data_IF_735793090155
#
_entry.id   IF_735793090155
#
_cell.length_a   1.000
_cell.length_b   1.000
_cell.length_c   1.000
_cell.angle_alpha   90.00
_cell.angle_beta   90.00
_cell.angle_gamma   90.00
#
_symmetry.space_group_name_H-M   'P 1'
#
loop_
_entity.id
_entity.type
_entity.pdbx_description
1 polymer ?
2 polymer ?
3 polymer ?
#
loop_
_entity_poly.entity_id
_entity_poly.type
_entity_poly.pdbx_seq_one_letter_code
_entity_poly.pdbx_strand_id
1 'polydeoxyribonucleotide' '(DC)(DA)(DG)(DT)(DG)(DT)(DC)(DC)(DG)(DA)(DT)(DA)(DA)(DT)(DT)(DT)(DA)(DT)(DA)(DA)(DA)' ?
2 'polydeoxyribonucleotide' '(DT)(DT)(DA)(DT)(DC)(DG)(DG)(DA)(DC)(DA)(DC)(DT)(DG)' ?
#
# COMPACT_ATOMS: atom_id res chain seq x y z
N UNK G 1 25.31 -1.13 -5.18
CA UNK G 1 26.07 -1.86 -6.23
C UNK G 1 26.09 -3.39 -6.06
N UNK G 2 26.38 -3.85 -4.82
CA UNK G 2 26.64 -5.27 -4.52
C UNK G 2 25.47 -6.18 -4.86
N UNK G 3 25.35 -6.52 -6.15
CA UNK G 3 24.09 -7.00 -6.77
C UNK G 3 23.43 -8.24 -6.16
N UNK G 4 22.11 -8.22 -6.07
CA UNK G 4 21.32 -9.37 -5.66
C UNK G 4 20.44 -9.89 -6.80
N UNK G 5 19.77 -11.01 -6.56
CA UNK G 5 18.86 -11.58 -7.56
C UNK G 5 17.63 -12.24 -6.96
N UNK G 6 16.47 -11.99 -7.59
CA UNK G 6 15.21 -12.56 -7.12
C UNK G 6 14.25 -13.02 -8.21
N UNK G 7 13.76 -14.25 -8.08
CA UNK G 7 12.76 -14.79 -9.00
C UNK G 7 11.70 -15.66 -8.29
N UNK G 8 10.65 -16.02 -9.01
CA UNK G 8 9.53 -16.76 -8.44
C UNK G 8 8.80 -17.58 -9.49
N UNK G 9 7.98 -18.53 -9.03
CA UNK G 9 7.09 -19.27 -9.92
C UNK G 9 5.77 -19.52 -9.21
N UNK G 10 4.72 -19.85 -9.96
CA UNK G 10 3.40 -20.10 -9.36
C UNK G 10 2.55 -21.21 -10.01
N UNK G 11 2.86 -21.57 -11.25
CA UNK G 11 2.08 -22.58 -11.99
C UNK G 11 2.73 -23.95 -11.89
N UNK G 12 2.05 -24.96 -12.45
CA UNK G 12 2.60 -26.30 -12.61
C UNK G 12 3.82 -26.29 -13.53
N UNK G 13 3.88 -25.29 -14.40
CA UNK G 13 5.06 -25.02 -15.21
C UNK G 13 6.06 -24.23 -14.35
N UNK G 14 6.99 -24.96 -13.73
CA UNK G 14 8.04 -24.36 -12.90
C UNK G 14 9.12 -23.74 -13.78
N UNK G 15 8.74 -22.69 -14.50
CA UNK G 15 9.63 -21.96 -15.40
C UNK G 15 10.68 -21.18 -14.61
N UNK G 16 11.14 -21.77 -13.50
CA UNK G 16 12.08 -21.14 -12.61
C UNK G 16 13.49 -21.19 -13.17
N UNK G 17 13.83 -22.33 -13.77
CA UNK G 17 15.16 -22.56 -14.35
C UNK G 17 15.54 -21.40 -15.27
N UNK G 18 14.56 -20.94 -16.06
CA UNK G 18 14.72 -19.83 -16.99
C UNK G 18 14.96 -18.51 -16.26
N UNK G 19 14.16 -18.27 -15.22
CA UNK G 19 14.25 -17.06 -14.40
C UNK G 19 15.68 -16.81 -13.97
N UNK G 20 16.24 -17.81 -13.29
CA UNK G 20 17.61 -17.80 -12.80
C UNK G 20 18.61 -17.62 -13.94
N UNK G 21 18.43 -18.42 -14.98
CA UNK G 21 19.39 -18.50 -16.07
C UNK G 21 20.02 -17.17 -16.45
N UNK G 22 19.20 -16.13 -16.58
CA UNK G 22 19.76 -14.84 -16.97
C UNK G 22 20.20 -14.00 -15.77
N UNK G 23 19.63 -14.25 -14.59
CA UNK G 23 19.99 -13.47 -13.40
C UNK G 23 21.48 -13.59 -13.16
N UNK G 24 22.03 -14.74 -13.55
CA UNK G 24 23.48 -14.98 -13.56
C UNK G 24 24.14 -14.22 -14.69
N UNK G 25 23.69 -14.49 -15.93
CA UNK G 25 24.22 -13.87 -17.12
C UNK G 25 24.16 -12.33 -17.06
N UNK G 26 23.44 -11.80 -16.09
CA UNK G 26 23.42 -10.37 -15.81
C UNK G 26 24.69 -9.98 -15.04
N UNK G 27 24.98 -10.72 -13.98
CA UNK G 27 26.16 -10.49 -13.16
C UNK G 27 26.12 -11.11 -11.77
N UNK G 28 24.92 -11.44 -11.31
CA UNK G 28 24.70 -11.94 -9.94
C UNK G 28 24.70 -13.45 -9.86
N UNK G 29 25.36 -13.96 -8.82
CA UNK G 29 25.47 -15.41 -8.61
C UNK G 29 24.43 -15.93 -7.62
N UNK G 30 24.14 -17.24 -7.72
CA UNK G 30 23.19 -17.93 -6.85
C UNK G 30 23.47 -17.66 -5.38
N UNK G 31 24.76 -17.63 -5.04
CA UNK G 31 25.25 -17.18 -3.74
C UNK G 31 24.40 -16.04 -3.16
N UNK G 32 23.75 -15.28 -4.06
CA UNK G 32 22.86 -14.20 -3.68
C UNK G 32 21.61 -14.15 -4.59
N UNK G 33 21.00 -15.32 -4.84
CA UNK G 33 19.74 -15.39 -5.61
C UNK G 33 18.59 -16.06 -4.85
N UNK G 34 17.49 -15.36 -4.73
CA UNK G 34 16.42 -15.76 -3.82
C UNK G 34 15.19 -16.27 -4.55
N UNK G 35 14.41 -17.12 -3.87
CA UNK G 35 13.31 -17.84 -4.53
C UNK G 35 12.17 -18.26 -3.63
N UNK G 36 10.97 -17.85 -4.02
CA UNK G 36 9.72 -18.37 -3.46
C UNK G 36 9.05 -19.23 -4.53
N UNK G 37 8.66 -20.44 -4.17
CA UNK G 37 7.89 -21.28 -5.09
C UNK G 37 6.44 -21.25 -4.61
N UNK G 38 5.71 -20.22 -5.03
CA UNK G 38 4.37 -19.91 -4.50
C UNK G 38 3.40 -21.10 -4.39
N UNK G 39 3.48 -21.81 -3.28
CA UNK G 39 2.67 -23.01 -3.03
C UNK G 39 1.27 -22.64 -2.56
N UNK G 44 3.09 -16.42 2.19
CA UNK G 44 4.06 -17.51 2.10
C UNK G 44 5.32 -17.11 1.31
N UNK G 45 5.40 -15.84 0.91
CA UNK G 45 6.52 -15.32 0.14
C UNK G 45 7.78 -15.13 1.02
N UNK G 46 8.30 -16.23 1.52
CA UNK G 46 9.35 -16.22 2.54
C UNK G 46 10.70 -15.74 2.01
N UNK G 47 11.27 -16.47 1.05
CA UNK G 47 12.54 -16.10 0.43
C UNK G 47 12.63 -14.64 -0.03
N UNK G 48 11.50 -13.96 -0.04
CA UNK G 48 11.49 -12.54 -0.34
C UNK G 48 11.76 -11.74 0.93
N UNK G 49 10.98 -12.01 1.96
CA UNK G 49 11.14 -11.37 3.26
C UNK G 49 12.61 -11.43 3.67
N UNK G 50 13.24 -12.57 3.41
CA UNK G 50 14.63 -12.78 3.81
C UNK G 50 15.57 -11.93 2.98
N UNK G 51 15.27 -11.82 1.70
CA UNK G 51 16.04 -10.94 0.83
C UNK G 51 15.88 -9.52 1.33
N UNK G 52 14.64 -9.16 1.64
CA UNK G 52 14.29 -7.85 2.19
C UNK G 52 15.19 -7.44 3.35
N UNK G 53 15.66 -8.41 4.12
CA UNK G 53 16.43 -8.09 5.31
C UNK G 53 17.93 -8.33 5.16
N UNK G 54 18.32 -8.98 4.07
CA UNK G 54 19.75 -9.17 3.78
C UNK G 54 20.33 -7.91 3.12
N UNK G 55 19.47 -7.16 2.42
CA UNK G 55 19.92 -5.95 1.72
C UNK G 55 20.16 -4.78 2.66
N UNK G 56 21.09 -3.91 2.29
CA UNK G 56 21.46 -2.71 3.06
C UNK G 56 21.65 -1.51 2.12
N UNK G 57 22.07 -0.37 2.67
CA UNK G 57 22.32 0.84 1.87
C UNK G 57 23.17 0.57 0.64
N UNK G 58 22.78 1.19 -0.48
CA UNK G 58 23.54 1.08 -1.72
C UNK G 58 23.71 -0.33 -2.26
N UNK G 59 22.68 -1.16 -2.10
CA UNK G 59 22.64 -2.47 -2.75
C UNK G 59 21.90 -2.33 -4.07
N UNK G 60 21.95 -3.38 -4.88
CA UNK G 60 21.18 -3.43 -6.13
C UNK G 60 20.68 -4.84 -6.38
N UNK G 61 19.39 -4.96 -6.72
CA UNK G 61 18.75 -6.25 -7.04
C UNK G 61 18.45 -6.40 -8.53
N UNK G 62 17.87 -7.55 -8.91
CA UNK G 62 17.49 -7.86 -10.28
C UNK G 62 16.37 -8.88 -10.33
N UNK G 63 15.29 -8.51 -11.02
CA UNK G 63 14.13 -9.38 -11.22
C UNK G 63 13.82 -9.49 -12.71
N UNK G 64 13.55 -10.72 -13.16
CA UNK G 64 13.44 -10.98 -14.61
C UNK G 64 12.60 -9.94 -15.33
N UNK G 65 11.30 -9.96 -15.01
CA UNK G 65 10.32 -8.99 -15.53
C UNK G 65 9.48 -8.41 -14.40
N UNK G 66 8.59 -7.49 -14.80
CA UNK G 66 7.64 -6.76 -13.91
C UNK G 66 6.65 -7.54 -13.04
N UNK G 67 6.14 -8.65 -13.55
CA UNK G 67 5.26 -9.49 -12.76
C UNK G 67 5.99 -10.21 -11.65
N UNK G 68 7.29 -10.43 -11.84
CA UNK G 68 8.01 -11.38 -11.01
C UNK G 68 8.33 -10.92 -9.61
N UNK G 69 8.31 -9.61 -9.41
CA UNK G 69 8.46 -9.07 -8.07
C UNK G 69 7.18 -9.32 -7.29
N UNK G 70 6.12 -8.60 -7.68
CA UNK G 70 4.84 -8.70 -7.02
C UNK G 70 3.73 -8.84 -8.04
N UNK G 71 2.68 -9.55 -7.60
CA UNK G 71 1.51 -9.79 -8.42
C UNK G 71 0.55 -8.60 -8.33
N UNK G 72 0.42 -8.06 -7.12
CA UNK G 72 -0.63 -7.09 -6.82
C UNK G 72 -0.06 -5.69 -6.78
N UNK G 73 -0.45 -4.87 -7.77
CA UNK G 73 0.16 -3.55 -7.96
C UNK G 73 0.30 -2.82 -6.63
N UNK G 74 -0.73 -2.91 -5.80
CA UNK G 74 -0.76 -2.20 -4.53
C UNK G 74 0.53 -2.31 -3.74
N UNK G 75 1.01 -3.53 -3.51
CA UNK G 75 2.23 -3.68 -2.70
C UNK G 75 3.52 -3.81 -3.50
N UNK G 76 3.39 -4.06 -4.80
CA UNK G 76 4.51 -3.92 -5.72
C UNK G 76 5.20 -2.60 -5.40
N UNK G 77 4.39 -1.59 -5.05
CA UNK G 77 4.90 -0.29 -4.69
C UNK G 77 5.52 -0.35 -3.31
N UNK G 78 4.78 -0.88 -2.35
CA UNK G 78 5.23 -0.89 -0.97
C UNK G 78 6.68 -1.35 -0.93
N UNK G 79 6.98 -2.45 -1.62
CA UNK G 79 8.33 -2.98 -1.71
C UNK G 79 9.29 -1.90 -2.17
N UNK G 80 9.05 -1.41 -3.39
CA UNK G 80 9.84 -0.33 -3.99
C UNK G 80 10.02 0.85 -3.02
N UNK G 81 8.91 1.31 -2.43
CA UNK G 81 8.95 2.42 -1.49
C UNK G 81 9.91 2.08 -0.34
N UNK G 82 9.59 1.00 0.37
CA UNK G 82 10.44 0.48 1.45
C UNK G 82 11.87 0.24 0.95
N UNK G 83 11.97 -0.14 -0.32
CA UNK G 83 13.26 -0.44 -0.93
C UNK G 83 14.09 0.82 -1.20
N UNK G 84 13.45 1.83 -1.78
CA UNK G 84 14.12 3.09 -2.05
C UNK G 84 14.49 3.79 -0.75
N UNK G 85 13.70 3.53 0.29
CA UNK G 85 13.98 4.07 1.62
C UNK G 85 15.35 3.60 2.13
N UNK G 86 15.66 2.33 1.88
CA UNK G 86 16.92 1.74 2.30
C UNK G 86 18.07 2.13 1.39
N UNK G 87 17.76 2.36 0.12
CA UNK G 87 18.75 2.72 -0.87
C UNK G 87 19.05 1.56 -1.80
N UNK G 88 18.09 0.66 -1.91
CA UNK G 88 18.25 -0.49 -2.78
C UNK G 88 17.40 -0.36 -4.04
N UNK G 89 17.99 -0.73 -5.17
CA UNK G 89 17.34 -0.62 -6.46
C UNK G 89 17.17 -2.01 -7.10
N UNK G 90 15.95 -2.27 -7.61
CA UNK G 90 15.61 -3.49 -8.37
C UNK G 90 15.31 -3.16 -9.82
N UNK G 91 15.95 -3.89 -10.73
CA UNK G 91 15.82 -3.63 -12.16
C UNK G 91 14.89 -4.69 -12.80
N UNK G 92 14.22 -4.31 -13.87
CA UNK G 92 13.28 -5.22 -14.55
C UNK G 92 13.87 -5.63 -15.89
N UNK G 93 14.79 -6.59 -15.83
CA UNK G 93 15.65 -6.99 -16.97
C UNK G 93 14.96 -7.04 -18.34
N UNK G 94 13.71 -7.48 -18.35
CA UNK G 94 12.90 -7.57 -19.56
C UNK G 94 12.32 -6.22 -19.95
N UNK G 95 12.03 -5.42 -18.92
CA UNK G 95 11.38 -4.13 -19.10
C UNK G 95 12.38 -2.98 -19.20
N UNK G 96 13.51 -3.14 -18.51
CA UNK G 96 14.61 -2.18 -18.50
C UNK G 96 14.27 -0.88 -17.78
N UNK G 97 13.79 -1.00 -16.54
CA UNK G 97 13.49 0.18 -15.73
C UNK G 97 14.13 0.08 -14.33
N UNK G 98 14.59 1.24 -13.84
CA UNK G 98 15.31 1.36 -12.57
C UNK G 98 14.48 1.92 -11.43
N UNK G 99 14.19 1.10 -10.41
CA UNK G 99 13.70 1.58 -9.11
C UNK G 99 14.39 2.86 -8.63
N UNK G 100 15.60 3.11 -9.14
CA UNK G 100 16.56 4.06 -8.54
C UNK G 100 16.29 5.54 -8.82
N UNK G 101 15.91 5.87 -10.05
CA UNK G 101 15.51 7.24 -10.37
C UNK G 101 14.20 7.59 -9.66
N UNK G 102 13.53 8.63 -10.13
CA UNK G 102 12.13 8.79 -9.85
C UNK G 102 11.46 8.13 -11.03
N UNK G 103 11.47 8.85 -12.15
CA UNK G 103 10.90 8.39 -13.43
C UNK G 103 10.92 6.88 -13.57
N UNK G 104 11.99 6.26 -13.12
CA UNK G 104 12.09 4.82 -13.11
C UNK G 104 10.92 4.27 -12.34
N UNK G 105 10.99 4.35 -11.01
CA UNK G 105 9.93 3.75 -10.16
C UNK G 105 8.54 4.24 -10.55
N UNK G 106 8.41 5.56 -10.68
CA UNK G 106 7.25 6.13 -11.27
C UNK G 106 6.80 5.24 -12.46
N UNK G 107 7.63 5.10 -13.49
CA UNK G 107 7.22 4.27 -14.65
C UNK G 107 7.22 2.75 -14.37
N UNK G 108 7.76 2.32 -13.25
CA UNK G 108 7.53 0.91 -12.87
C UNK G 108 6.02 0.80 -12.46
N UNK G 109 5.69 1.49 -11.38
CA UNK G 109 4.35 1.58 -10.88
C UNK G 109 3.34 1.97 -11.98
N UNK G 110 3.79 2.76 -12.95
CA UNK G 110 2.94 3.02 -14.09
C UNK G 110 2.55 1.71 -14.75
N UNK G 111 3.55 0.99 -15.25
CA UNK G 111 3.35 -0.23 -16.01
C UNK G 111 2.57 -1.31 -15.27
N UNK G 112 2.73 -1.40 -13.94
CA UNK G 112 2.06 -2.46 -13.20
C UNK G 112 0.55 -2.28 -13.26
N UNK G 113 0.06 -1.12 -12.87
CA UNK G 113 -1.39 -0.91 -12.85
C UNK G 113 -2.01 -1.07 -14.23
N UNK G 114 -1.22 -0.77 -15.25
CA UNK G 114 -1.71 -0.91 -16.62
C UNK G 114 -1.70 -2.37 -17.05
N UNK G 115 -0.96 -3.19 -16.32
CA UNK G 115 -0.81 -4.61 -16.66
C UNK G 115 -1.78 -5.46 -15.85
N UNK G 116 -2.16 -4.95 -14.68
CA UNK G 116 -3.14 -5.64 -13.86
C UNK G 116 -4.51 -5.43 -14.47
N UNK G 117 -4.74 -4.23 -14.98
CA UNK G 117 -5.96 -3.94 -15.69
C UNK G 117 -6.22 -4.96 -16.81
N UNK G 118 -5.17 -5.66 -17.22
CA UNK G 118 -5.28 -6.76 -18.19
C UNK G 118 -5.74 -8.02 -17.45
N UNK G 119 -5.09 -8.32 -16.33
CA UNK G 119 -5.42 -9.50 -15.55
C UNK G 119 -6.82 -9.38 -14.99
N UNK G 120 -7.11 -8.21 -14.43
CA UNK G 120 -8.41 -7.95 -13.81
C UNK G 120 -9.58 -8.18 -14.78
N UNK G 121 -9.40 -7.73 -16.02
CA UNK G 121 -10.35 -8.02 -17.09
C UNK G 121 -10.35 -9.53 -17.42
N UNK G 122 -9.17 -10.11 -17.57
CA UNK G 122 -9.02 -11.53 -17.91
C UNK G 122 -9.88 -12.39 -16.99
N UNK G 123 -9.74 -12.16 -15.69
CA UNK G 123 -10.43 -12.96 -14.69
C UNK G 123 -11.95 -12.85 -14.78
N UNK G 124 -12.44 -11.66 -15.17
CA UNK G 124 -13.86 -11.46 -15.35
C UNK G 124 -14.35 -12.25 -16.56
N UNK G 125 -13.55 -12.27 -17.63
CA UNK G 125 -13.89 -13.03 -18.84
C UNK G 125 -13.72 -14.54 -18.60
N UNK G 126 -12.75 -14.89 -17.75
CA UNK G 126 -12.55 -16.27 -17.32
C UNK G 126 -13.76 -16.76 -16.55
N UNK G 127 -14.24 -15.96 -15.60
CA UNK G 127 -15.40 -16.30 -14.79
C UNK G 127 -16.72 -16.25 -15.56
N UNK G 128 -16.87 -15.23 -16.42
CA UNK G 128 -18.03 -15.15 -17.32
C UNK G 128 -18.12 -16.39 -18.20
N UNK G 129 -16.96 -16.94 -18.55
CA UNK G 129 -16.87 -18.15 -19.36
C UNK G 129 -17.03 -19.44 -18.57
N UNK G 130 -16.99 -19.32 -17.24
CA UNK G 130 -17.28 -20.45 -16.35
C UNK G 130 -18.75 -20.47 -15.95
N UNK G 131 -19.37 -19.29 -15.92
CA UNK G 131 -20.80 -19.15 -15.63
C UNK G 131 -21.67 -19.54 -16.83
N UNK G 132 -21.10 -19.47 -18.03
CA UNK G 132 -21.77 -19.94 -19.25
C UNK G 132 -21.37 -21.40 -19.56
N UNK G 133 -20.58 -21.99 -18.67
CA UNK G 133 -20.19 -23.41 -18.76
C UNK G 133 -20.89 -24.24 -17.68
N UNK G 134 -20.96 -23.70 -16.46
CA UNK G 134 -21.70 -24.30 -15.36
C UNK G 134 -23.19 -24.43 -15.69
N UNK G 135 -23.76 -23.36 -16.26
CA UNK G 135 -25.16 -23.31 -16.64
C UNK G 135 -25.47 -24.15 -17.87
N UNK G 136 -24.48 -24.31 -18.75
CA UNK G 136 -24.62 -25.09 -19.99
C UNK G 136 -24.83 -26.58 -19.71
N UNK G 137 -24.20 -27.08 -18.64
CA UNK G 137 -24.32 -28.48 -18.24
C UNK G 137 -23.01 -29.23 -18.24
N UNK G 138 -22.02 -28.67 -17.54
CA UNK G 138 -20.69 -29.28 -17.43
C UNK G 138 -20.44 -29.71 -15.97
N UNK G 139 -19.79 -30.87 -15.81
CA UNK G 139 -19.42 -31.37 -14.48
C UNK G 139 -18.30 -30.52 -13.86
N UNK G 140 -18.43 -30.24 -12.55
CA UNK G 140 -17.52 -29.31 -11.85
C UNK G 140 -16.61 -30.00 -10.85
N UNK G 141 -15.53 -29.31 -10.46
CA UNK G 141 -14.66 -29.72 -9.35
C UNK G 141 -14.00 -31.09 -9.48
N UNK G 142 -14.23 -31.94 -8.48
CA UNK G 142 -13.67 -33.29 -8.45
C UNK G 142 -14.77 -34.34 -8.54
N UNK G 143 -14.45 -35.48 -9.15
CA UNK G 143 -15.42 -36.56 -9.36
C UNK G 143 -15.53 -37.52 -8.17
N UNK G 144 -16.70 -38.10 -7.99
CA UNK G 144 -16.92 -39.20 -7.07
C UNK G 144 -15.90 -40.30 -7.37
N UNK G 145 -15.21 -40.78 -6.34
CA UNK G 145 -14.22 -41.85 -6.48
C UNK G 145 -14.64 -43.15 -5.80
N UNK G 146 -15.40 -43.03 -4.73
CA UNK G 146 -15.83 -44.18 -3.91
C UNK G 146 -17.33 -44.43 -4.06
N UNK G 147 -17.67 -45.65 -4.48
CA UNK G 147 -19.06 -46.06 -4.73
C UNK G 147 -20.01 -45.73 -3.56
N UNK G 148 -20.89 -44.76 -3.80
CA UNK G 148 -21.89 -44.35 -2.82
C UNK G 148 -23.04 -45.37 -2.73
N UNK G 149 -23.14 -46.22 -3.76
CA UNK G 149 -24.09 -47.33 -3.80
C UNK G 149 -23.69 -48.42 -2.82
N UNK G 150 -22.38 -48.53 -2.58
CA UNK G 150 -21.82 -49.49 -1.63
C UNK G 150 -22.02 -49.05 -0.19
N UNK G 151 -22.09 -47.74 0.01
CA UNK G 151 -22.26 -47.15 1.34
C UNK G 151 -23.73 -47.13 1.77
N UNK G 152 -24.61 -46.78 0.84
CA UNK G 152 -26.06 -46.68 1.10
C UNK G 152 -26.70 -48.04 1.44
N UNK G 153 -26.19 -49.09 0.83
CA UNK G 153 -26.58 -50.47 1.15
C UNK G 153 -26.11 -50.90 2.54
N UNK G 154 -25.01 -50.31 2.97
CA UNK G 154 -24.39 -50.62 4.25
C UNK G 154 -24.93 -49.75 5.39
N UNK G 155 -25.90 -48.90 5.07
CA UNK G 155 -26.59 -48.06 6.07
C UNK G 155 -28.07 -48.43 6.20
N UNK G 156 -28.71 -48.78 5.08
CA UNK G 156 -30.06 -49.34 5.08
C UNK G 156 -30.06 -50.66 5.85
N UNK G 157 -28.89 -51.28 5.93
CA UNK G 157 -28.64 -52.43 6.77
C UNK G 157 -28.89 -52.09 8.24
N UNK G 158 -28.73 -50.82 8.59
CA UNK G 158 -28.81 -50.36 9.96
C UNK G 158 -27.50 -50.59 10.68
N UNK G 159 -26.43 -50.69 9.88
CA UNK G 159 -25.10 -51.00 10.38
C UNK G 159 -24.49 -49.78 11.04
N UNK G 160 -23.69 -50.00 12.09
CA UNK G 160 -22.99 -48.93 12.79
C UNK G 160 -22.08 -48.18 11.84
N UNK G 161 -22.20 -46.84 11.83
CA UNK G 161 -21.47 -45.99 10.90
C UNK G 161 -19.96 -46.09 11.03
N UNK G 162 -19.48 -46.24 12.27
CA UNK G 162 -18.06 -46.32 12.58
C UNK G 162 -17.41 -47.59 12.01
N UNK G 163 -18.17 -48.68 12.00
CA UNK G 163 -17.73 -49.98 11.50
C UNK G 163 -17.38 -49.92 10.01
N UNK G 164 -18.17 -49.15 9.25
CA UNK G 164 -18.04 -49.06 7.79
C UNK G 164 -16.72 -48.43 7.34
N UNK G 165 -16.19 -47.53 8.16
CA UNK G 165 -14.96 -46.80 7.83
C UNK G 165 -13.69 -47.67 7.82
N UNK G 166 -13.84 -48.95 8.17
CA UNK G 166 -12.74 -49.91 8.09
C UNK G 166 -13.10 -51.18 7.31
N UNK G 167 -14.39 -51.39 7.06
CA UNK G 167 -14.84 -52.37 6.08
C UNK G 167 -14.49 -51.82 4.69
N UNK G 168 -14.90 -50.58 4.44
CA UNK G 168 -14.35 -49.78 3.34
C UNK G 168 -13.35 -48.81 3.95
N UNK G 169 -12.06 -49.03 3.70
CA UNK G 169 -11.00 -48.27 4.35
C UNK G 169 -10.94 -46.81 3.91
N UNK G 170 -11.91 -46.03 4.40
CA UNK G 170 -12.10 -44.64 4.02
C UNK G 170 -12.23 -43.78 5.29
N UNK G 171 -12.48 -42.48 5.08
CA UNK G 171 -12.75 -41.56 6.19
C UNK G 171 -14.13 -41.80 6.78
N UNK G 172 -14.23 -41.69 8.11
CA UNK G 172 -15.48 -41.90 8.83
C UNK G 172 -16.45 -40.72 8.66
N UNK G 173 -15.90 -39.52 8.54
CA UNK G 173 -16.69 -38.30 8.39
C UNK G 173 -17.47 -38.26 7.07
N UNK G 174 -16.85 -38.75 5.99
CA UNK G 174 -17.49 -38.79 4.68
C UNK G 174 -18.69 -39.72 4.65
N UNK G 175 -18.56 -40.87 5.31
CA UNK G 175 -19.65 -41.83 5.46
C UNK G 175 -20.97 -41.12 5.73
N UNK G 176 -21.00 -40.28 6.77
CA UNK G 176 -22.19 -39.54 7.17
C UNK G 176 -22.69 -38.60 6.08
N UNK G 177 -21.86 -37.61 5.74
CA UNK G 177 -22.23 -36.59 4.76
C UNK G 177 -22.77 -37.20 3.47
N UNK G 178 -22.26 -38.37 3.10
CA UNK G 178 -22.72 -39.11 1.92
C UNK G 178 -24.23 -39.41 2.00
N UNK G 179 -24.67 -39.89 3.16
CA UNK G 179 -26.07 -40.26 3.38
C UNK G 179 -26.98 -39.03 3.41
N UNK G 180 -26.40 -37.87 3.72
CA UNK G 180 -27.15 -36.62 3.84
C UNK G 180 -27.58 -35.99 2.50
N UNK G 181 -26.94 -36.40 1.40
CA UNK G 181 -27.22 -35.82 0.08
C UNK G 181 -28.60 -36.20 -0.47
N UNK G 182 -28.88 -37.49 -0.50
CA UNK G 182 -30.16 -38.00 -1.00
C UNK G 182 -31.28 -37.79 0.02
N UNK G 183 -32.01 -36.68 -0.12
CA UNK G 183 -33.14 -36.35 0.74
C UNK G 183 -34.43 -37.01 0.29
N UNK H 2 -26.46 4.62 0.48
CA UNK H 2 -25.68 5.55 1.35
C UNK H 2 -24.50 6.15 0.60
N UNK H 3 -24.36 7.47 0.69
CA UNK H 3 -23.27 8.20 0.04
C UNK H 3 -22.50 9.09 1.02
N UNK H 4 -21.20 9.23 0.80
CA UNK H 4 -20.31 9.87 1.78
C UNK H 4 -19.33 10.89 1.19
N UNK H 5 -18.89 11.81 2.04
CA UNK H 5 -17.95 12.87 1.67
C UNK H 5 -16.73 12.95 2.56
N UNK H 6 -15.57 13.18 1.94
CA UNK H 6 -14.29 13.27 2.64
C UNK H 6 -13.45 14.45 2.13
N UNK H 7 -12.78 15.12 3.06
CA UNK H 7 -11.90 16.25 2.73
C UNK H 7 -10.70 16.38 3.69
N UNK H 8 -9.72 17.18 3.29
CA UNK H 8 -8.44 17.28 4.02
C UNK H 8 -7.77 18.62 3.74
N UNK H 9 -6.74 18.92 4.52
CA UNK H 9 -5.99 20.17 4.37
C UNK H 9 -4.52 20.00 4.82
N UNK H 10 -3.66 20.91 4.37
CA UNK H 10 -2.28 20.94 4.82
C UNK H 10 -1.83 22.34 5.18
N UNK H 11 -2.09 23.29 4.28
CA UNK H 11 -1.59 24.65 4.40
C UNK H 11 -2.24 25.42 5.56
N UNK H 12 -1.61 26.51 5.98
CA UNK H 12 -2.24 27.48 6.89
C UNK H 12 -3.41 28.14 6.17
N UNK H 13 -3.38 28.05 4.84
CA UNK H 13 -4.49 28.41 3.97
C UNK H 13 -5.51 27.26 3.96
N UNK H 14 -6.41 27.30 4.94
CA UNK H 14 -7.41 26.26 5.16
C UNK H 14 -8.49 26.28 4.06
N UNK H 15 -8.14 25.77 2.89
CA UNK H 15 -9.11 25.66 1.79
C UNK H 15 -10.19 24.62 2.11
N UNK H 16 -10.35 24.33 3.40
CA UNK H 16 -11.23 23.27 3.88
C UNK H 16 -12.70 23.61 3.65
N UNK H 17 -13.09 24.84 3.99
CA UNK H 17 -14.45 25.32 3.78
C UNK H 17 -14.90 25.14 2.33
N UNK H 18 -13.94 25.21 1.41
CA UNK H 18 -14.20 25.14 -0.03
C UNK H 18 -14.47 23.70 -0.50
N UNK H 19 -13.64 22.76 -0.05
CA UNK H 19 -13.81 21.34 -0.39
C UNK H 19 -15.18 20.82 0.02
N UNK H 20 -15.59 21.18 1.24
CA UNK H 20 -16.86 20.74 1.81
C UNK H 20 -18.02 21.27 0.98
N UNK H 21 -17.90 22.51 0.52
CA UNK H 21 -18.95 23.15 -0.27
C UNK H 21 -19.35 22.27 -1.44
N UNK H 22 -18.38 21.91 -2.27
CA UNK H 22 -18.61 21.04 -3.42
C UNK H 22 -19.30 19.73 -3.03
N UNK H 23 -18.90 19.19 -1.88
CA UNK H 23 -19.48 17.94 -1.39
C UNK H 23 -20.99 18.04 -1.20
N UNK H 24 -21.42 19.17 -0.64
CA UNK H 24 -22.86 19.45 -0.47
C UNK H 24 -23.52 19.69 -1.83
N UNK H 25 -22.78 20.30 -2.75
CA UNK H 25 -23.25 20.52 -4.12
C UNK H 25 -23.24 19.21 -4.93
N UNK H 26 -23.00 18.09 -4.24
CA UNK H 26 -23.02 16.77 -4.85
C UNK H 26 -24.13 15.89 -4.27
N UNK H 27 -24.47 16.11 -3.00
CA UNK H 27 -25.59 15.41 -2.37
C UNK H 27 -25.31 14.80 -1.00
N UNK H 28 -24.09 14.95 -0.50
CA UNK H 28 -23.72 14.43 0.81
C UNK H 28 -23.82 15.54 1.85
N UNK H 29 -24.45 15.23 2.98
CA UNK H 29 -24.62 16.19 4.07
C UNK H 29 -23.40 16.13 4.99
N UNK H 30 -23.23 17.16 5.82
CA UNK H 30 -22.19 17.16 6.88
C UNK H 30 -22.49 16.06 7.91
N UNK H 31 -23.69 15.50 7.79
CA UNK H 31 -24.12 14.31 8.49
C UNK H 31 -23.35 13.06 8.04
N UNK H 32 -22.71 13.14 6.88
CA UNK H 32 -21.93 12.02 6.33
C UNK H 32 -20.62 12.53 5.71
N UNK H 33 -20.08 13.61 6.29
CA UNK H 33 -18.82 14.20 5.82
C UNK H 33 -17.75 14.14 6.91
N UNK H 34 -16.52 13.88 6.49
CA UNK H 34 -15.42 13.70 7.43
C UNK H 34 -14.18 14.47 7.03
N UNK H 35 -13.41 14.89 8.04
CA UNK H 35 -12.25 15.74 7.78
C UNK H 35 -11.04 15.53 8.69
N UNK H 36 -9.85 15.57 8.08
CA UNK H 36 -8.58 15.50 8.78
C UNK H 36 -7.79 16.78 8.49
N UNK H 37 -7.41 17.50 9.55
CA UNK H 37 -6.59 18.70 9.44
C UNK H 37 -5.14 18.35 9.74
N UNK H 38 -4.45 17.80 8.74
CA UNK H 38 -3.09 17.27 8.90
C UNK H 38 -2.16 18.21 9.64
N UNK H 39 -1.76 17.82 10.85
CA UNK H 39 -0.90 18.64 11.69
C UNK H 39 0.27 17.83 12.26
N UNK H 44 -1.13 11.56 11.02
CA UNK H 44 -2.22 11.97 11.91
C UNK H 44 -3.57 11.97 11.16
N UNK H 45 -3.86 10.88 10.49
CA UNK H 45 -5.07 10.75 9.68
C UNK H 45 -6.17 9.95 10.39
N UNK H 46 -6.56 10.43 11.57
CA UNK H 46 -7.54 9.75 12.43
C UNK H 46 -8.94 9.68 11.81
N UNK H 47 -9.48 10.83 11.43
CA UNK H 47 -10.83 10.94 10.86
C UNK H 47 -11.09 10.03 9.67
N UNK H 48 -10.05 9.78 8.89
CA UNK H 48 -10.14 8.84 7.77
C UNK H 48 -10.42 7.43 8.27
N UNK H 49 -9.58 6.96 9.20
CA UNK H 49 -9.74 5.65 9.83
C UNK H 49 -11.20 5.41 10.22
N UNK H 50 -11.81 6.41 10.84
CA UNK H 50 -13.19 6.34 11.30
C UNK H 50 -14.16 6.12 10.14
N UNK H 51 -13.98 6.87 9.06
CA UNK H 51 -14.78 6.68 7.86
C UNK H 51 -14.54 5.30 7.28
N UNK H 52 -13.27 4.90 7.26
CA UNK H 52 -12.88 3.57 6.77
C UNK H 52 -13.47 2.46 7.65
N UNK H 53 -13.94 2.83 8.84
CA UNK H 53 -14.52 1.86 9.76
C UNK H 53 -16.05 1.90 9.80
N UNK H 54 -16.66 2.81 9.04
CA UNK H 54 -18.11 2.96 9.09
C UNK H 54 -18.79 2.97 7.73
N UNK H 55 -18.30 2.14 6.81
CA UNK H 55 -18.93 1.95 5.50
C UNK H 55 -18.97 0.48 5.10
N UNK H 56 -20.13 0.02 4.63
CA UNK H 56 -20.32 -1.36 4.18
C UNK H 56 -20.59 -1.41 2.67
N UNK H 57 -20.91 -2.61 2.16
CA UNK H 57 -21.13 -2.82 0.73
C UNK H 57 -22.31 -2.00 0.21
N UNK H 58 -22.09 -1.33 -0.92
CA UNK H 58 -23.13 -0.49 -1.55
C UNK H 58 -22.98 0.99 -1.27
N UNK H 59 -21.83 1.38 -0.72
CA UNK H 59 -21.56 2.78 -0.38
C UNK H 59 -20.56 3.42 -1.35
N UNK H 60 -20.58 4.75 -1.42
CA UNK H 60 -19.73 5.52 -2.34
C UNK H 60 -19.17 6.79 -1.66
N UNK H 61 -17.85 6.93 -1.67
CA UNK H 61 -17.17 8.07 -1.04
C UNK H 61 -16.80 9.16 -2.05
N UNK H 62 -16.64 10.38 -1.58
CA UNK H 62 -16.23 11.46 -2.46
C UNK H 62 -15.09 12.32 -1.92
N UNK H 63 -14.22 12.73 -2.82
CA UNK H 63 -13.17 13.73 -2.53
C UNK H 63 -13.12 14.67 -3.73
N UNK H 64 -12.89 15.97 -3.47
CA UNK H 64 -12.77 16.97 -4.53
C UNK H 64 -11.64 16.63 -5.49
N UNK H 65 -10.40 16.86 -5.04
CA UNK H 65 -9.19 16.54 -5.78
C UNK H 65 -8.75 15.12 -5.47
N UNK H 66 -7.90 14.59 -6.34
CA UNK H 66 -7.33 13.26 -6.17
C UNK H 66 -6.30 13.19 -5.06
N UNK H 67 -5.23 14.00 -5.19
CA UNK H 67 -4.17 14.11 -4.19
C UNK H 67 -4.70 14.19 -2.75
N UNK H 68 -5.95 14.65 -2.60
CA UNK H 68 -6.55 14.91 -1.31
C UNK H 68 -6.73 13.66 -0.47
N UNK H 69 -7.04 12.55 -1.12
CA UNK H 69 -7.24 11.31 -0.38
C UNK H 69 -5.91 10.89 0.24
N UNK H 70 -4.98 10.47 -0.62
CA UNK H 70 -3.61 10.16 -0.20
C UNK H 70 -2.61 10.96 -1.02
N UNK H 71 -1.70 11.64 -0.32
CA UNK H 71 -0.62 12.41 -0.94
C UNK H 71 0.37 11.48 -1.66
N UNK H 72 0.77 10.43 -0.95
CA UNK H 72 1.70 9.40 -1.41
C UNK H 72 0.98 8.34 -2.21
N UNK H 73 1.41 8.15 -3.45
CA UNK H 73 0.78 7.22 -4.39
C UNK H 73 0.56 5.82 -3.81
N UNK H 74 1.54 5.35 -3.05
CA UNK H 74 1.53 3.99 -2.51
C UNK H 74 0.31 3.66 -1.65
N UNK H 75 0.22 4.27 -0.47
CA UNK H 75 -0.89 3.95 0.43
C UNK H 75 -2.25 4.38 -0.15
N UNK H 76 -2.20 5.19 -1.20
CA UNK H 76 -3.41 5.61 -1.90
C UNK H 76 -4.13 4.39 -2.49
N UNK H 77 -3.38 3.55 -3.21
CA UNK H 77 -3.96 2.31 -3.74
C UNK H 77 -4.35 1.38 -2.60
N UNK H 78 -3.52 1.32 -1.57
CA UNK H 78 -3.78 0.46 -0.42
C UNK H 78 -5.19 0.68 0.09
N UNK H 79 -5.55 1.95 0.27
CA UNK H 79 -6.91 2.29 0.68
C UNK H 79 -7.88 1.77 -0.35
N UNK H 80 -7.75 2.27 -1.58
CA UNK H 80 -8.65 1.88 -2.66
C UNK H 80 -8.83 0.37 -2.76
N UNK H 81 -7.73 -0.38 -2.62
CA UNK H 81 -7.80 -1.83 -2.60
C UNK H 81 -8.68 -2.32 -1.45
N UNK H 82 -8.30 -1.97 -0.22
CA UNK H 82 -9.10 -2.28 0.97
C UNK H 82 -10.54 -1.87 0.73
N UNK H 83 -10.71 -0.84 -0.09
CA UNK H 83 -12.02 -0.25 -0.32
C UNK H 83 -12.87 -1.04 -1.29
N UNK H 84 -12.29 -1.46 -2.41
CA UNK H 84 -13.04 -2.22 -3.39
C UNK H 84 -13.41 -3.58 -2.82
N UNK H 85 -12.54 -4.10 -1.95
CA UNK H 85 -12.78 -5.39 -1.28
C UNK H 85 -14.00 -5.34 -0.36
N UNK H 86 -14.15 -4.24 0.36
CA UNK H 86 -15.29 -4.03 1.25
C UNK H 86 -16.59 -3.83 0.48
N UNK H 87 -16.48 -3.19 -0.68
CA UNK H 87 -17.64 -2.92 -1.53
C UNK H 87 -17.88 -1.44 -1.78
N UNK H 88 -16.95 -0.61 -1.34
CA UNK H 88 -17.05 0.85 -1.47
C UNK H 88 -16.11 1.42 -2.52
N UNK H 89 -16.47 2.58 -3.06
CA UNK H 89 -15.72 3.20 -4.14
C UNK H 89 -15.78 4.72 -4.09
N UNK H 90 -14.64 5.35 -4.34
CA UNK H 90 -14.49 6.80 -4.29
C UNK H 90 -14.63 7.40 -5.67
N UNK H 91 -15.53 8.37 -5.80
CA UNK H 91 -15.55 9.22 -6.98
C UNK H 91 -14.78 10.49 -6.67
N UNK H 92 -14.03 10.97 -7.65
CA UNK H 92 -13.32 12.22 -7.50
C UNK H 92 -13.98 13.22 -8.42
N UNK H 93 -14.50 14.29 -7.84
CA UNK H 93 -15.32 15.21 -8.61
C UNK H 93 -14.52 16.02 -9.62
N UNK H 94 -13.32 16.47 -9.23
CA UNK H 94 -12.48 17.27 -10.12
C UNK H 94 -12.07 16.52 -11.37
N UNK H 95 -11.70 15.26 -11.21
CA UNK H 95 -11.16 14.47 -12.30
C UNK H 95 -12.22 13.57 -12.93
N UNK H 96 -13.30 13.31 -12.16
CA UNK H 96 -14.42 12.44 -12.53
C UNK H 96 -14.04 10.99 -12.84
N UNK H 97 -13.42 10.34 -11.86
CA UNK H 97 -13.06 8.92 -11.97
C UNK H 97 -13.56 8.14 -10.76
N UNK H 98 -14.05 6.94 -11.02
CA UNK H 98 -14.63 6.08 -10.00
C UNK H 98 -13.80 4.82 -9.84
N UNK H 99 -13.42 4.52 -8.60
CA UNK H 99 -12.75 3.25 -8.29
C UNK H 99 -13.66 2.02 -8.47
N UNK H 100 -14.95 2.29 -8.73
CA UNK H 100 -15.96 1.26 -8.93
C UNK H 100 -15.72 0.41 -10.17
N UNK H 101 -14.59 0.63 -10.84
CA UNK H 101 -14.25 -0.13 -12.03
C UNK H 101 -12.80 -0.62 -12.04
N UNK H 102 -12.44 -1.30 -13.12
CA UNK H 102 -11.08 -1.71 -13.37
C UNK H 102 -10.29 -0.49 -13.77
N UNK H 103 -10.49 -0.04 -15.01
CA UNK H 103 -9.81 1.14 -15.52
C UNK H 103 -9.81 2.26 -14.49
N UNK H 104 -10.99 2.65 -14.04
CA UNK H 104 -11.10 3.60 -12.94
C UNK H 104 -9.97 3.43 -11.97
N UNK H 105 -9.98 2.33 -11.23
CA UNK H 105 -8.91 2.04 -10.25
C UNK H 105 -7.52 2.27 -10.83
N UNK H 106 -7.26 1.62 -11.98
CA UNK H 106 -6.00 1.85 -12.70
C UNK H 106 -5.78 3.35 -12.88
N UNK H 107 -6.77 4.01 -13.47
CA UNK H 107 -6.62 5.40 -13.86
C UNK H 107 -6.55 6.30 -12.65
N UNK H 108 -6.97 5.82 -11.48
CA UNK H 108 -6.70 6.58 -10.28
C UNK H 108 -5.20 6.48 -10.11
N UNK H 109 -4.69 5.25 -10.10
CA UNK H 109 -3.29 5.00 -9.81
C UNK H 109 -2.33 5.76 -10.73
N UNK H 110 -2.39 5.54 -12.05
CA UNK H 110 -1.45 6.22 -12.95
C UNK H 110 -1.42 7.72 -12.67
N UNK H 111 -2.44 8.45 -13.10
CA UNK H 111 -2.65 9.79 -12.59
C UNK H 111 -1.76 10.11 -11.36
N UNK H 112 -1.94 9.34 -10.30
CA UNK H 112 -1.35 9.71 -9.02
C UNK H 112 0.14 9.48 -8.96
N UNK H 113 0.62 8.46 -9.68
CA UNK H 113 2.06 8.21 -9.81
C UNK H 113 2.81 9.40 -10.44
N UNK H 114 2.55 9.65 -11.73
CA UNK H 114 2.91 10.89 -12.43
C UNK H 114 2.74 12.11 -11.52
N UNK H 115 1.52 12.35 -11.05
CA UNK H 115 1.24 13.45 -10.14
C UNK H 115 2.37 13.66 -9.13
N UNK H 116 2.99 12.57 -8.71
CA UNK H 116 4.02 12.61 -7.69
C UNK H 116 5.40 12.94 -8.24
N UNK H 117 5.77 12.30 -9.34
CA UNK H 117 7.02 12.61 -10.01
C UNK H 117 7.19 14.13 -10.10
N UNK H 118 6.09 14.83 -10.38
CA UNK H 118 6.06 16.29 -10.32
C UNK H 118 6.22 16.75 -8.86
N UNK H 119 5.26 16.39 -8.01
CA UNK H 119 5.31 16.73 -6.59
C UNK H 119 6.72 16.51 -6.02
N UNK H 120 7.36 15.44 -6.44
CA UNK H 120 8.63 15.02 -5.84
C UNK H 120 9.81 15.81 -6.40
N UNK H 121 9.76 16.10 -7.70
CA UNK H 121 10.81 16.88 -8.35
C UNK H 121 10.77 18.33 -7.88
N UNK H 122 9.56 18.88 -7.76
CA UNK H 122 9.40 20.26 -7.31
C UNK H 122 9.89 20.40 -5.87
N UNK H 123 9.60 19.39 -5.05
CA UNK H 123 10.10 19.32 -3.69
C UNK H 123 11.61 19.53 -3.70
N UNK H 124 12.29 18.80 -4.57
CA UNK H 124 13.74 18.88 -4.66
C UNK H 124 14.17 20.30 -5.00
N UNK H 125 13.42 20.95 -5.90
CA UNK H 125 13.67 22.32 -6.33
C UNK H 125 13.53 23.29 -5.16
N UNK H 126 12.58 23.01 -4.27
CA UNK H 126 12.40 23.80 -3.05
C UNK H 126 13.66 23.68 -2.21
N UNK H 127 14.17 22.45 -2.05
CA UNK H 127 15.36 22.21 -1.25
C UNK H 127 16.63 22.80 -1.83
N UNK H 128 16.69 22.86 -3.16
CA UNK H 128 17.78 23.55 -3.86
C UNK H 128 17.73 25.04 -3.53
N UNK H 129 16.51 25.58 -3.48
CA UNK H 129 16.27 26.98 -3.11
C UNK H 129 16.59 27.29 -1.66
N UNK H 130 16.42 26.29 -0.80
CA UNK H 130 16.81 26.39 0.61
C UNK H 130 18.34 26.39 0.70
N UNK H 131 18.96 25.55 -0.13
CA UNK H 131 20.41 25.41 -0.19
C UNK H 131 21.08 26.68 -0.70
N UNK H 132 20.53 27.26 -1.77
CA UNK H 132 21.07 28.50 -2.35
C UNK H 132 20.71 29.74 -1.53
N UNK H 133 20.02 29.53 -0.41
CA UNK H 133 19.66 30.61 0.51
C UNK H 133 20.45 30.55 1.82
N UNK H 134 20.55 29.34 2.39
CA UNK H 134 21.28 29.13 3.65
C UNK H 134 22.78 29.39 3.49
N UNK H 135 23.27 29.26 2.26
CA UNK H 135 24.67 29.48 1.93
C UNK H 135 24.98 30.95 1.64
N UNK H 136 23.99 31.66 1.09
CA UNK H 136 24.13 33.08 0.76
C UNK H 136 24.08 33.96 2.02
N UNK H 137 23.37 33.48 3.04
CA UNK H 137 23.37 34.12 4.35
C UNK H 137 22.02 34.54 4.90
N UNK H 138 21.04 33.62 4.86
CA UNK H 138 19.69 33.90 5.35
C UNK H 138 19.42 33.25 6.71
N UNK H 139 18.70 33.96 7.57
CA UNK H 139 18.35 33.48 8.90
C UNK H 139 17.03 32.72 8.86
N UNK H 140 17.09 31.42 9.11
CA UNK H 140 15.91 30.55 9.12
C UNK H 140 15.28 30.42 10.50
N UNK H 141 14.09 29.81 10.56
CA UNK H 141 13.37 29.58 11.81
C UNK H 141 12.65 30.80 12.32
N UNK H 142 12.02 30.68 13.49
CA UNK H 142 11.41 31.84 14.14
C UNK H 142 12.49 32.74 14.74
N UNK H 143 12.32 34.05 14.58
CA UNK H 143 13.28 35.01 15.08
C UNK H 143 13.15 35.15 16.61
N UNK H 144 14.22 35.59 17.26
CA UNK H 144 14.28 35.67 18.72
C UNK H 144 13.39 36.80 19.24
N UNK H 145 12.86 36.63 20.46
CA UNK H 145 11.95 37.61 21.05
C UNK H 145 12.44 38.18 22.38
N UNK H 146 12.78 37.29 23.30
CA UNK H 146 13.09 37.64 24.69
C UNK H 146 14.38 38.45 24.82
N UNK H 147 14.29 39.59 25.50
CA UNK H 147 15.41 40.52 25.69
C UNK H 147 16.57 39.87 26.46
N UNK H 148 17.42 39.16 25.72
CA UNK H 148 18.48 38.33 26.29
C UNK H 148 19.51 39.14 27.07
N UNK H 149 19.92 40.27 26.48
CA UNK H 149 20.89 41.15 27.12
C UNK H 149 20.43 41.56 28.52
N UNK H 150 19.16 41.30 28.82
CA UNK H 150 18.59 41.56 30.14
C UNK H 150 18.74 40.33 31.04
N UNK H 151 18.42 39.17 30.50
CA UNK H 151 18.62 37.92 31.21
C UNK H 151 20.09 37.74 31.56
N UNK H 152 20.95 37.97 30.58
CA UNK H 152 22.40 37.88 30.77
C UNK H 152 22.86 38.88 31.83
N UNK H 153 22.19 40.03 31.90
CA UNK H 153 22.45 41.02 32.94
C UNK H 153 21.87 40.65 34.31
N UNK H 154 21.02 39.62 34.33
CA UNK H 154 20.45 39.13 35.57
C UNK H 154 21.17 37.90 36.15
N UNK H 155 22.07 37.31 35.37
CA UNK H 155 23.06 36.40 35.94
C UNK H 155 24.31 37.19 36.36
N UNK H 156 24.87 37.97 35.43
CA UNK H 156 26.01 38.84 35.71
C UNK H 156 25.84 39.51 37.07
N UNK H 157 24.59 39.74 37.44
CA UNK H 157 24.20 40.24 38.76
C UNK H 157 24.62 39.31 39.89
N UNK H 158 24.49 38.01 39.63
CA UNK H 158 24.65 36.99 40.67
C UNK H 158 23.30 36.61 41.23
N UNK H 159 22.28 36.64 40.38
CA UNK H 159 20.92 36.30 40.81
C UNK H 159 20.55 34.88 40.45
N UNK H 160 19.68 34.29 41.27
CA UNK H 160 19.17 32.94 41.02
C UNK H 160 18.51 32.82 39.67
N UNK H 161 18.81 31.73 38.96
CA UNK H 161 18.25 31.48 37.64
C UNK H 161 16.74 31.26 37.72
N UNK H 162 16.32 30.55 38.76
CA UNK H 162 14.90 30.36 39.06
C UNK H 162 14.21 31.71 39.27
N UNK H 163 14.86 32.56 40.07
CA UNK H 163 14.38 33.92 40.36
C UNK H 163 14.04 34.68 39.07
N UNK H 164 14.91 34.56 38.06
CA UNK H 164 14.71 35.20 36.77
C UNK H 164 13.37 34.81 36.17
N UNK H 165 13.13 33.51 36.08
CA UNK H 165 11.96 32.95 35.41
C UNK H 165 10.64 33.33 36.06
N UNK H 166 10.68 33.82 37.30
CA UNK H 166 9.50 34.36 37.96
C UNK H 166 9.37 35.86 37.72
N UNK H 167 10.52 36.55 37.71
CA UNK H 167 10.54 38.01 37.51
C UNK H 167 10.06 38.35 36.12
N UNK H 168 10.71 37.75 35.11
CA UNK H 168 10.22 37.78 33.75
C UNK H 168 9.25 36.61 33.58
N UNK H 169 8.06 36.88 33.05
CA UNK H 169 7.06 35.83 32.82
C UNK H 169 7.48 34.87 31.71
N UNK H 170 8.65 34.28 31.85
CA UNK H 170 9.22 33.37 30.85
C UNK H 170 9.74 32.07 31.46
N UNK H 171 10.04 31.11 30.59
CA UNK H 171 10.43 29.75 31.01
C UNK H 171 11.82 29.71 31.61
N UNK H 172 12.01 28.79 32.55
CA UNK H 172 13.26 28.67 33.29
C UNK H 172 14.37 27.97 32.51
N UNK H 173 14.04 26.83 31.90
CA UNK H 173 15.02 26.06 31.14
C UNK H 173 15.67 26.88 30.04
N UNK H 174 14.91 27.82 29.52
CA UNK H 174 15.41 28.73 28.49
C UNK H 174 16.50 29.61 29.08
N UNK H 175 16.26 30.14 30.28
CA UNK H 175 17.22 31.01 30.97
C UNK H 175 18.62 30.42 30.89
N UNK H 176 18.77 29.18 31.36
CA UNK H 176 20.05 28.49 31.37
C UNK H 176 20.68 28.41 29.99
N UNK H 177 19.92 27.87 29.04
CA UNK H 177 20.34 27.76 27.64
C UNK H 177 20.90 29.09 27.12
N UNK H 178 20.22 30.17 27.48
CA UNK H 178 20.59 31.52 27.07
C UNK H 178 22.03 31.87 27.49
N UNK H 179 22.41 31.48 28.70
CA UNK H 179 23.72 31.82 29.23
C UNK H 179 24.82 31.04 28.49
N UNK H 180 24.62 29.74 28.33
CA UNK H 180 25.52 28.92 27.54
C UNK H 180 25.36 29.19 26.04
N UNK H 181 25.00 30.42 25.70
CA UNK H 181 24.91 30.85 24.31
C UNK H 181 26.10 31.76 23.96
N UNK H 182 26.40 32.70 24.83
CA UNK H 182 27.53 33.60 24.64
C UNK H 182 28.72 33.14 25.49
N UNK H 183 29.53 32.26 24.91
CA UNK H 183 30.70 31.68 25.60
C UNK H 183 31.81 32.71 25.84
#
# INVERSE_FOLDING_TARGET
MALFGYARVSTSQQSLDIQVRALKDAGVKANRIFTDKASGSSSDRKGLDLLRMKVKEGDVILVKKLDRLGRDTADMIQLIKEFDAQGVSIRFIDDSIDTSSAMGRMVVTILSAVAQAERQRILQRTNEGRQEAMAKGVVFGRKRKIDRDAVLNMWQQGLGASHISKTMNIARSTVYKVINESN
MALFGYARVSTSQQSLDIQVRALKDAGVKANRIFTDKASGSSSDRKGLDLLRMKVKEGDVILVKKLDRLGRDTADMIQLIKEFDAQGVSIRFIDDSIDTSSAMGRMVVTILSAVAQAERQRILQRTNEGRQEAMAKGVVFGRKRKIDRDAVLNMWQQGLGASHISKTMNIARSTVYKVINESN
#
